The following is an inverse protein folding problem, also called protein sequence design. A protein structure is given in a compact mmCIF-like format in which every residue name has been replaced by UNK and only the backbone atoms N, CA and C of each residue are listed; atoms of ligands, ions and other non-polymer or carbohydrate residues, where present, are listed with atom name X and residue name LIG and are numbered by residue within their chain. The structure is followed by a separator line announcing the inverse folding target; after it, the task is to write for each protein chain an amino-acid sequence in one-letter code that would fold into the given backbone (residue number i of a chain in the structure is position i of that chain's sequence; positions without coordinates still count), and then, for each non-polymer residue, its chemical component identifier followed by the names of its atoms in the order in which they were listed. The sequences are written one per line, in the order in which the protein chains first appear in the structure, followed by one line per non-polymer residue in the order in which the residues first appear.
data_IF_708741666589
#
_entry.id   IF_708741666589
#
_cell.length_a   1.000
_cell.length_b   1.000
_cell.length_c   1.000
_cell.angle_alpha   90.00
_cell.angle_beta   90.00
_cell.angle_gamma   90.00
#
_symmetry.space_group_name_H-M   'P 1'
#
loop_
_entity.id
_entity.type
_entity.pdbx_description
1 polymer ?
#
# COMPACT_ATOMS: atom_id res chain seq x y z
N UNK A 1 -9.71 -26.63 2.01
CA UNK A 1 -8.70 -25.85 1.40
C UNK A 1 -8.58 -24.59 2.54
N UNK A 2 -7.52 -23.90 3.27
CA UNK A 2 -7.35 -23.17 4.13
C UNK A 2 -7.55 -21.97 3.81
N UNK A 3 -7.98 -20.56 4.31
CA UNK A 3 -7.64 -19.42 3.61
C UNK A 3 -6.84 -19.26 2.89
N UNK A 4 -5.23 -19.58 3.62
CA UNK A 4 -3.70 -18.76 3.18
C UNK A 4 -3.63 -19.61 1.96
N UNK A 5 -4.21 -21.05 1.24
CA UNK A 5 -4.05 -21.99 0.25
C UNK A 5 -5.20 -21.67 -1.04
N UNK A 6 -6.28 -21.19 -0.47
CA UNK A 6 -6.83 -20.32 -1.27
C UNK A 6 -6.32 -19.15 -2.09
N UNK A 7 -5.78 -18.04 -0.96
CA UNK A 7 -5.26 -17.00 -1.52
C UNK A 7 -4.12 -17.39 -2.21
N UNK A 8 -3.27 -18.14 -2.12
CA UNK A 8 -1.97 -19.00 -2.66
C UNK A 8 -2.20 -19.64 -4.07
N UNK A 9 -3.35 -20.23 -4.20
CA UNK A 9 -4.21 -20.53 -5.46
C UNK A 9 -4.66 -20.02 -6.67
N UNK A 10 -4.62 -18.28 -6.14
CA UNK A 10 -5.04 -17.30 -6.80
C UNK A 10 -4.46 -16.86 -7.15
N UNK A 11 -2.85 -17.18 -6.66
CA UNK A 11 -1.57 -15.93 -6.68
C UNK A 11 -2.12 -14.77 -6.32
N UNK A 12 -2.66 -14.46 -5.31
CA UNK A 12 -2.62 -13.08 -4.40
C UNK A 12 -1.80 -13.04 -2.82
N UNK A 13 -0.91 -14.10 -3.08
CA UNK A 13 0.18 -14.47 -1.89
C UNK A 13 1.65 -14.09 -2.98
N UNK A 14 2.47 -13.55 -2.79
CA UNK A 14 3.57 -12.88 -3.66
C UNK A 14 4.66 -13.01 -2.73
N UNK A 15 4.90 -12.99 -1.64
CA UNK A 15 5.84 -13.32 -0.41
C UNK A 15 4.99 -13.12 0.89
N UNK A 16 6.06 -14.36 1.80
CA UNK A 16 5.31 -14.06 3.47
C UNK A 16 6.82 -13.99 4.17
N UNK A 17 7.03 -13.44 4.76
CA UNK A 17 8.09 -13.05 5.91
C UNK A 17 8.23 -13.27 7.02
N UNK A 18 7.45 -14.45 6.90
CA UNK A 18 7.59 -16.09 8.10
C UNK A 18 6.81 -17.00 7.83
N UNK A 19 6.84 -17.94 8.24
CA UNK A 19 5.89 -19.35 8.39
C UNK A 19 5.08 -19.00 9.13
N UNK A 20 5.06 -18.25 10.10
CA UNK A 20 4.11 -17.89 11.48
C UNK A 20 2.72 -17.22 10.76
N UNK A 21 3.15 -16.58 9.62
CA UNK A 21 1.90 -15.85 8.77
C UNK A 21 1.05 -16.51 8.24
N UNK A 22 1.38 -17.75 7.81
CA UNK A 22 -0.02 -18.83 7.17
C UNK A 22 -0.58 -19.23 8.75
N UNK A 23 -0.17 -19.86 9.70
CA UNK A 23 -0.95 -20.54 10.63
C UNK A 23 -2.07 -18.95 11.68
N UNK A 24 -1.20 -17.49 11.68
CA UNK A 24 -2.03 -16.46 11.44
C UNK A 24 -3.40 -16.20 10.74
N UNK A 25 -2.89 -16.31 9.19
CA UNK A 25 -4.38 -15.81 8.76
C UNK A 25 -5.45 -17.37 8.52
N UNK A 26 -4.62 -18.33 9.00
CA UNK A 26 -5.81 -19.71 8.75
C UNK A 26 -6.64 -19.75 10.49
N UNK A 27 -5.92 -18.90 11.12
CA UNK A 27 -6.82 -18.66 12.50
C UNK A 27 -7.99 -17.97 12.61
N UNK A 28 -7.84 -16.42 11.97
CA UNK A 28 -8.81 -15.58 11.61
C UNK A 28 -8.30 -14.52 12.83
N UNK A 29 -9.05 -13.92 12.90
CA UNK A 29 -9.33 -12.43 13.67
C UNK A 29 -7.93 -11.43 13.70
N UNK A 30 -7.38 -11.02 13.29
CA UNK A 30 -6.19 -10.51 12.51
C UNK A 30 -6.83 -8.99 12.34
N UNK A 31 -6.24 -8.05 12.65
CA UNK A 31 -6.29 -6.69 11.91
C UNK A 31 -5.33 -6.53 10.97
N UNK A 32 -5.79 -6.28 9.61
CA UNK A 32 -4.60 -5.79 8.31
C UNK A 32 -5.21 -5.18 7.84
N UNK A 33 -4.11 -4.05 6.79
CA UNK A 33 -4.00 -2.77 6.12
C UNK A 33 -3.80 -3.43 5.06
N UNK A 34 -4.33 -2.70 4.27
CA UNK A 34 -4.34 -2.44 2.68
C UNK A 34 -4.18 -1.13 2.24
N UNK A 35 -2.84 -0.95 1.40
CA UNK A 35 -2.33 0.57 0.90
C UNK A 35 -3.36 1.05 -0.58
N UNK A 36 -3.91 2.17 -0.44
CA UNK A 36 -4.60 1.85 -2.13
C UNK A 36 -3.81 4.01 -2.51
N UNK A 37 -3.63 4.18 -3.20
CA UNK A 37 -2.44 5.42 -3.74
C UNK A 37 -3.78 6.07 -4.44
N UNK A 38 -4.39 7.33 -4.02
CA UNK A 38 -5.77 7.77 -4.63
C UNK A 38 -5.48 8.41 -6.08
N UNK A 39 -4.65 8.20 -6.93
CA UNK A 39 -4.25 8.54 -8.33
C UNK A 39 -4.99 8.81 -9.23
N UNK A 40 -6.02 8.42 -9.07
CA UNK A 40 -7.54 8.29 -9.76
C UNK A 40 -9.18 8.43 -8.36
N UNK A 41 -10.23 8.89 -9.28
CA UNK A 41 -11.67 9.38 -8.08
C UNK A 41 -12.24 8.04 -8.89
N UNK A 42 -11.71 7.09 -8.80
CA UNK A 42 -12.42 5.71 -9.36
C UNK A 42 -11.65 4.08 -9.11
N UNK A 43 -11.82 2.92 -8.88
CA UNK A 43 -11.16 1.52 -8.75
C UNK A 43 -11.35 1.50 -10.02
N UNK A 44 -10.62 0.54 -10.81
CA UNK A 44 -10.49 -0.53 -11.99
C UNK A 44 -10.44 -2.17 -11.79
N UNK A 45 -11.02 -2.80 -12.93
CA UNK A 45 -10.78 -4.00 -12.89
C UNK A 45 -9.42 -4.69 -11.98
N UNK A 46 -8.08 -4.13 -12.01
CA UNK A 46 -7.11 -4.59 -11.23
C UNK A 46 -7.05 -4.24 -9.83
N UNK A 47 -7.90 -3.00 -9.54
CA UNK A 47 -7.96 -3.07 -8.05
C UNK A 47 -9.22 -4.28 -7.35
N UNK A 48 -9.78 -4.51 -8.47
CA UNK A 48 -10.60 -5.50 -7.58
C UNK A 48 -10.30 -6.89 -7.87
N UNK A 49 -9.40 -7.09 -8.35
CA UNK A 49 -8.92 -8.67 -8.88
C UNK A 49 -7.28 -8.92 -7.65
N UNK A 50 -7.00 -7.59 -7.00
CA UNK A 50 -5.74 -7.41 -6.07
C UNK A 50 -6.46 -7.34 -4.70
N UNK A 51 -6.53 -6.08 -4.59
CA UNK A 51 -7.27 -5.14 -3.64
C UNK A 51 -8.50 -5.84 -3.33
N UNK A 52 -9.93 -6.00 -3.85
CA UNK A 52 -10.79 -6.28 -3.06
C UNK A 52 -11.07 -7.34 -3.12
N UNK A 53 -10.87 -8.50 -3.80
CA UNK A 53 -10.64 -9.77 -3.81
C UNK A 53 -9.98 -10.39 -2.47
N UNK A 54 -8.62 -9.83 -2.51
CA UNK A 54 -8.06 -10.34 -1.29
C UNK A 54 -8.60 -9.77 0.36
N UNK A 55 -9.03 -8.57 0.24
CA UNK A 55 -9.85 -7.93 1.68
C UNK A 55 -11.15 -8.93 1.49
N UNK A 56 -11.91 -8.80 0.38
CA UNK A 56 -13.00 -9.78 0.73
C UNK A 56 -12.70 -11.61 1.69
N UNK A 57 -11.78 -11.70 1.01
CA UNK A 57 -11.37 -13.12 1.47
C UNK A 57 -10.92 -13.56 2.63
N UNK A 58 -10.11 -12.26 2.93
CA UNK A 58 -9.39 -12.34 4.40
C UNK A 58 -10.68 -12.08 5.65
N UNK A 59 -12.09 -10.85 4.88
CA UNK A 59 -12.76 -10.38 5.79
C UNK A 59 -13.68 -11.72 6.06
N UNK A 60 -13.77 -12.59 5.35
CA UNK A 60 -14.88 -13.75 5.39
C UNK A 60 -14.10 -14.98 6.08
N UNK A 61 -12.84 -14.88 6.13
CA UNK A 61 -12.19 -15.61 6.99
C UNK A 61 -12.10 -14.83 8.64
N UNK A 62 -12.85 -13.55 9.27
CA UNK A 62 -12.70 -13.52 10.27
C UNK A 62 -11.92 -12.40 10.51
N UNK A 63 -10.84 -11.87 8.94
CA UNK A 63 -10.01 -10.67 10.09
C UNK A 63 -10.46 -9.11 9.51
N UNK A 64 -10.10 -8.45 10.13
CA UNK A 64 -10.66 -6.89 10.31
C UNK A 64 -9.92 -6.21 9.39
N UNK A 65 -10.30 -5.30 8.27
CA UNK A 65 -9.60 -4.22 7.52
C UNK A 65 -9.43 -3.29 8.09
N UNK A 66 -8.57 -2.42 7.72
CA UNK A 66 -7.75 -0.98 7.70
C UNK A 66 -7.76 -0.86 6.39
N UNK A 67 -8.19 0.36 5.56
CA UNK A 67 -8.00 1.03 4.40
C UNK A 67 -6.96 1.84 4.48
N UNK A 68 -5.90 2.13 4.11
CA UNK A 68 -4.86 3.16 4.01
C UNK A 68 -4.50 3.69 2.90
N UNK A 69 -5.23 4.93 2.90
CA UNK A 69 -5.59 5.88 1.90
C UNK A 69 -4.25 6.51 1.53
N UNK A 70 -3.02 6.82 0.66
CA UNK A 70 -2.28 7.12 -0.15
C UNK A 70 -2.25 8.80 0.01
N UNK A 71 -2.91 9.52 1.21
CA UNK A 71 -2.74 10.87 1.31
C UNK A 71 -1.92 11.99 0.76
N UNK A 72 -0.38 11.04 1.63
CA UNK A 72 0.78 11.37 1.97
C UNK A 72 1.52 10.68 0.47
N UNK A 73 1.52 9.39 0.41
CA UNK A 73 2.55 8.46 -0.16
C UNK A 73 1.79 8.98 -1.45
N UNK A 74 0.46 9.01 -2.14
CA UNK A 74 0.00 9.72 -3.47
C UNK A 74 0.75 10.87 -4.03
N UNK A 75 1.28 11.89 -2.99
CA UNK A 75 1.63 12.84 -3.61
C UNK A 75 3.09 12.76 -4.14
N UNK A 76 3.86 11.63 -3.95
CA UNK A 76 4.94 11.23 -4.24
C UNK A 76 4.55 10.26 -5.59
N UNK A 77 4.06 8.88 -5.09
CA UNK A 77 3.83 8.18 -6.14
C UNK A 77 4.25 6.88 -6.40
N UNK A 78 4.13 5.59 -5.93
CA UNK A 78 4.91 4.40 -6.49
C UNK A 78 5.91 4.26 -7.62
N UNK A 79 7.13 4.24 -7.64
CA UNK A 79 7.71 4.37 -8.70
C UNK A 79 7.72 3.24 -10.11
N UNK A 80 6.75 3.67 -11.55
CA UNK A 80 6.56 2.52 -12.23
C UNK A 80 7.80 2.31 -12.75
N UNK A 81 7.60 1.11 -13.79
CA UNK A 81 9.13 0.67 -14.42
C UNK A 81 9.35 1.52 -15.20
N UNK A 82 8.66 2.66 -16.08
CA UNK A 82 9.07 3.24 -17.25
C UNK A 82 8.82 4.64 -17.30
N UNK A 83 8.47 5.46 -16.09
CA UNK A 83 8.11 6.91 -16.34
C UNK A 83 7.53 7.15 -14.98
N UNK A 84 8.20 8.34 -14.35
CA UNK A 84 7.70 9.13 -13.72
C UNK A 84 6.41 9.28 -13.62
N UNK A 85 6.00 9.13 -12.22
CA UNK A 85 4.39 9.52 -12.06
C UNK A 85 4.02 11.25 -12.47
N UNK A 86 3.06 11.64 -12.96
CA UNK A 86 2.52 12.94 -12.90
C UNK A 86 2.43 13.86 -11.38
N UNK A 87 2.36 14.51 -10.53
CA UNK A 87 2.45 15.08 -9.28
C UNK A 87 0.86 15.49 -9.52
N UNK A 88 -0.06 15.10 -8.59
CA UNK A 88 -1.54 15.22 -8.70
C UNK A 88 -1.31 16.50 -7.21
N UNK A 89 -2.49 17.41 -7.20
CA UNK A 89 -2.87 18.63 -6.48
C UNK A 89 -3.52 17.83 -5.38
N UNK A 90 -3.17 18.50 -3.79
CA UNK A 90 -3.66 17.71 -2.93
C UNK A 90 -5.24 18.05 -2.64
N UNK A 91 -5.65 18.85 -3.33
CA UNK A 91 -7.53 18.48 -3.53
C UNK A 91 -7.41 17.23 -4.21
N UNK A 92 -7.32 17.16 -5.43
CA UNK A 92 -7.40 16.20 -6.09
C UNK A 92 -7.39 14.45 -5.25
N UNK A 93 -5.94 14.94 -4.79
CA UNK A 93 -5.79 13.50 -3.59
C UNK A 93 -7.22 13.68 -2.71
N UNK A 94 -7.31 14.11 -1.83
CA UNK A 94 -8.56 14.01 -1.23
C UNK A 94 -10.06 14.20 -1.66
N UNK A 95 -10.45 14.62 -3.00
CA UNK A 95 -11.26 14.45 -3.74
C UNK A 95 -11.54 12.59 -3.65
N UNK A 96 -10.27 12.18 -4.41
CA UNK A 96 -10.17 10.48 -4.78
C UNK A 96 -10.39 9.83 -3.98
N UNK A 97 -9.83 10.10 -2.57
CA UNK A 97 -9.76 9.35 -1.13
C UNK A 97 -11.36 9.24 -0.87
N UNK A 98 -11.70 10.05 -1.09
CA UNK A 98 -13.09 10.26 -0.65
C UNK A 98 -14.32 9.04 -1.77
N UNK A 99 -13.85 9.44 -2.91
CA UNK A 99 -14.49 8.47 -3.89
C UNK A 99 -14.45 7.08 -3.71
N UNK A 100 -12.69 6.92 -3.24
CA UNK A 100 -12.43 5.13 -3.80
C UNK A 100 -13.11 4.70 -2.35
N UNK A 101 -12.92 5.67 -1.31
CA UNK A 101 -13.92 5.05 0.22
C UNK A 101 -15.21 4.35 0.19
N UNK A 102 -16.28 5.02 -1.05
CA UNK A 102 -17.22 5.04 -0.99
C UNK A 102 -17.49 3.80 -1.69
N UNK A 103 -16.44 3.80 -2.59
CA UNK A 103 -16.34 2.76 -3.75
C UNK A 103 -15.94 1.06 -2.98
N UNK A 104 -15.44 1.44 -1.97
CA UNK A 104 -14.56 -0.01 -1.50
C UNK A 104 -15.60 -0.72 -0.66
N UNK A 105 -16.47 0.49 0.52
CA UNK A 105 -17.36 0.22 1.25
C UNK A 105 -18.40 -0.58 0.20
N UNK A 106 -18.99 -0.13 -0.14
CA UNK A 106 -19.77 -0.34 -1.32
C UNK A 106 -19.90 -1.70 -1.95
N UNK A 107 -18.75 -2.11 -2.52
CA UNK A 107 -18.13 -3.34 -2.78
C UNK A 107 -17.88 -4.33 -1.80
N UNK A 108 -17.91 -4.10 -0.55
CA UNK A 108 -17.15 -4.72 0.38
C UNK A 108 -18.58 -5.36 0.98
N UNK A 109 -19.58 -4.11 1.10
CA UNK A 109 -20.46 -4.41 1.88
C UNK A 109 -20.72 -3.93 3.99
N UNK A 110 -19.39 -3.22 3.69
CA UNK A 110 -19.27 -3.09 5.01
C UNK A 110 -18.47 -1.47 4.77
N UNK A 111 -19.05 -1.39 6.23
CA UNK A 111 -18.00 0.58 6.95
C UNK A 111 -16.56 -0.04 7.49
N UNK A 112 -15.51 -0.08 6.19
CA UNK A 112 -14.01 -0.56 6.41
C UNK A 112 -13.65 0.66 6.99
N UNK A 113 -13.08 0.86 8.36
CA UNK A 113 -11.70 2.06 8.58
C UNK A 113 -10.81 2.57 7.65
N UNK A 114 -11.21 3.79 7.54
CA UNK A 114 -10.39 4.41 6.59
C UNK A 114 -9.39 5.30 7.37
N UNK A 115 -8.18 5.27 7.11
CA UNK A 115 -7.14 5.97 7.69
C UNK A 115 -6.36 6.77 6.21
N UNK A 116 -5.70 8.19 6.73
CA UNK A 116 -5.29 8.41 5.72
C UNK A 116 -3.74 8.73 5.94
N UNK A 117 -2.42 8.57 4.96
CA UNK A 117 -0.93 8.17 5.37
C UNK A 117 -0.45 9.72 5.64
N UNK A 118 -1.19 10.62 5.33
CA UNK A 118 -0.91 12.07 5.07
C UNK A 118 -1.05 12.44 6.69
N UNK A 119 -2.00 11.92 7.59
CA UNK A 119 -2.38 12.67 9.31
C UNK A 119 -0.74 12.05 9.64
N UNK A 120 0.05 11.39 9.39
CA UNK A 120 1.41 11.29 9.99
C UNK A 120 2.73 11.67 9.20
N UNK A 121 2.72 11.17 8.13
CA UNK A 121 3.87 11.58 6.88
C UNK A 121 3.83 13.13 6.70
N UNK A 122 2.56 13.91 6.73
CA UNK A 122 3.15 15.48 6.53
C UNK A 122 3.46 16.02 7.54
N UNK A 123 3.54 15.49 8.36
CA UNK A 123 3.79 15.55 10.48
C UNK A 123 4.73 16.31 10.43
N UNK A 124 5.94 14.58 9.42
CA UNK A 124 7.36 14.90 10.01
C UNK A 124 8.30 15.40 8.87
N UNK A 125 8.51 16.59 10.48
CA UNK A 125 10.01 16.89 9.32
C UNK A 125 10.71 16.22 8.86
N UNK A 126 11.96 16.96 7.87
CA UNK A 126 13.15 16.29 6.95
C UNK A 126 13.87 15.55 7.69
N UNK A 127 14.29 16.32 9.20
CA UNK A 127 15.29 15.85 9.53
C UNK A 127 15.16 14.72 10.21
N UNK A 128 13.69 14.91 11.48
CA UNK A 128 13.13 13.61 11.92
C UNK A 128 13.12 12.27 10.58
N UNK A 129 12.73 12.44 9.53
CA UNK A 129 12.52 11.44 8.68
C UNK A 129 13.53 10.63 8.40
N UNK A 130 14.73 11.63 8.48
CA UNK A 130 16.15 11.17 7.44
C UNK A 130 17.00 10.36 8.93
N UNK A 131 16.63 11.25 10.09
CA UNK A 131 17.56 10.42 11.15
C UNK A 131 16.88 9.34 11.81
N UNK A 132 15.40 9.53 12.55
CA UNK A 132 14.79 8.29 12.94
C UNK A 132 14.50 7.22 12.18
N UNK A 133 13.95 7.19 10.72
CA UNK A 133 13.45 5.84 9.80
C UNK A 133 14.88 5.90 8.38
N UNK A 134 15.11 6.78 7.90
CA UNK A 134 16.64 6.29 7.20
C UNK A 134 17.34 5.84 7.29
N UNK A 135 17.85 5.85 8.32
CA UNK A 135 19.11 5.43 9.13
C UNK A 135 18.98 3.73 9.12
N UNK A 136 17.77 3.18 9.06
CA UNK A 136 17.08 2.05 9.28
C UNK A 136 17.37 1.15 8.13
N UNK A 137 17.55 2.14 6.69
CA UNK A 137 17.20 1.76 5.15
C UNK A 137 18.37 1.74 4.67
N UNK A 138 18.98 0.07 3.84
CA UNK A 138 20.37 0.10 3.50
C UNK A 138 19.93 0.10 2.24
N UNK A 139 21.14 1.36 1.11
CA UNK A 139 20.91 1.71 -0.11
C UNK A 139 21.12 0.49 -0.97
N UNK A 140 21.94 -0.35 -0.38
CA UNK A 140 22.19 -1.67 -1.58
C UNK A 140 20.83 -2.19 -1.38
N UNK A 141 20.23 -2.64 -0.29
CA UNK A 141 18.55 -3.34 -0.13
C UNK A 141 17.76 -2.80 -0.89
N UNK A 142 17.97 -0.83 -0.91
CA UNK A 142 16.46 -0.36 -1.98
C UNK A 142 17.04 -0.43 -3.55
N UNK A 143 18.31 -0.60 -3.62
CA UNK A 143 18.71 -0.51 -4.97
C UNK A 143 18.69 -2.05 -5.70
N UNK A 144 18.58 -2.81 -4.80
CA UNK A 144 18.18 -4.13 -5.47
C UNK A 144 16.70 -4.61 -5.35
N UNK A 145 16.03 -3.52 -5.37
CA UNK A 145 14.49 -4.05 -5.30
C UNK A 145 14.38 -4.13 -7.01
N UNK A 146 13.13 -4.94 -7.37
CA UNK A 146 13.14 -5.12 -8.77
C UNK A 146 12.30 -3.32 -9.65
N UNK A 147 11.93 -2.99 -9.21
CA UNK A 147 11.17 -2.01 -9.36
C UNK A 147 12.23 -0.64 -9.59
N UNK A 148 13.01 -0.71 -8.60
CA UNK A 148 14.14 0.35 -8.79
C UNK A 148 15.44 0.02 -9.60
N UNK A 149 15.70 -1.41 -9.67
CA UNK A 149 17.17 -1.62 -10.86
C UNK A 149 16.43 -1.00 -11.89
N UNK A 150 14.99 -1.56 -12.43
CA UNK A 150 14.74 -1.49 -13.83
C UNK A 150 14.89 0.09 -14.41
N UNK A 151 14.64 0.84 -13.07
CA UNK A 151 15.67 2.27 -13.70
C UNK A 151 16.45 2.83 -13.40
N UNK A 152 17.22 2.35 -13.06
CA UNK A 152 18.34 2.41 -13.00
C UNK A 152 19.42 2.76 -13.99
N UNK A 153 18.85 2.39 -15.17
CA UNK A 153 19.53 2.94 -16.73
C UNK A 153 18.81 3.93 -16.65
N UNK A 154 17.76 4.43 -16.97
CA UNK A 154 16.74 5.15 -17.39
C UNK A 154 16.86 6.77 -16.16
N UNK A 155 17.00 6.41 -15.00
CA UNK A 155 16.67 7.41 -13.79
C UNK A 155 16.18 7.26 -13.33
N UNK A 156 15.73 7.46 -12.17
CA UNK A 156 15.29 7.33 -11.06
C UNK A 156 15.54 8.71 -9.60
N UNK A 157 14.39 9.68 -9.38
CA UNK A 157 14.38 10.18 -8.64
C UNK A 157 14.05 10.55 -7.33
N UNK A 158 14.93 10.97 -6.79
CA UNK A 158 14.84 10.61 -5.14
C UNK A 158 13.72 10.70 -4.29
N UNK A 159 12.91 11.61 -4.81
CA UNK A 159 11.25 11.48 -4.70
C UNK A 159 10.95 9.78 -5.00
N UNK A 160 10.91 9.48 -5.71
CA UNK A 160 10.57 7.98 -6.33
C UNK A 160 11.05 6.95 -5.88
N UNK A 161 12.54 6.97 -5.23
CA UNK A 161 13.34 6.80 -4.76
C UNK A 161 12.75 6.29 -2.91
N UNK A 162 12.56 7.31 -2.02
CA UNK A 162 12.21 7.38 -0.92
C UNK A 162 10.33 6.89 -1.05
N UNK A 163 10.25 6.44 -1.87
CA UNK A 163 8.44 5.88 -1.60
C UNK A 163 8.73 4.63 -0.57
N UNK A 164 9.23 4.05 -0.63
CA UNK A 164 9.42 2.78 -0.16
C UNK A 164 9.98 2.87 1.50
N UNK A 165 10.73 3.72 1.81
CA UNK A 165 10.59 4.46 2.83
C UNK A 165 9.06 4.87 3.61
N UNK A 166 8.68 5.85 2.84
CA UNK A 166 7.08 6.21 3.68
C UNK A 166 6.03 5.16 3.44
N UNK A 167 6.33 4.05 2.62
CA UNK A 167 5.39 3.18 2.65
C UNK A 167 5.58 1.99 3.87
N UNK A 168 6.85 2.10 3.95
CA UNK A 168 7.19 1.35 5.18
C UNK A 168 7.20 1.67 6.83
N UNK A 169 6.64 3.16 6.79
CA UNK A 169 5.92 3.78 7.76
C UNK A 169 4.99 4.03 8.14
N UNK A 170 3.91 3.38 7.06
CA UNK A 170 2.35 3.38 7.52
C UNK A 170 2.26 1.65 7.72
N UNK A 171 3.00 1.03 8.47
CA UNK A 171 3.35 -0.17 9.04
C UNK A 171 3.59 -0.43 10.40
N UNK A 172 4.25 0.89 11.21
CA UNK A 172 3.81 0.85 12.51
C UNK A 172 3.27 1.87 13.25
#
# INVERSE_FOLDING_TARGET
MTTFEDLKWRGLINDVTSPDVEEAINKGGLKFYIGVDPTGDSMHIGHYCTVIATTKRLMDAGHTPILIAGGGTGLIGDPKPNVERPMISKEAVKHNIECISKQINKILGANIQVVNNADWLCEMNAIDFLRDYGKHFNINYMLAKDTVKRRLDIGITYTEFSYMILQSIDFL
#
